data_IF_108893528307
#
_entry.id   IF_108893528307
#
_cell.length_a   1.000
_cell.length_b   1.000
_cell.length_c   1.000
_cell.angle_alpha   90.00
_cell.angle_beta   90.00
_cell.angle_gamma   90.00
#
_symmetry.space_group_name_H-M   'P 1'
#
loop_
_entity.id
_entity.type
_entity.pdbx_description
1 polymer ?
#
# COMPACT_ATOMS: atom_id res chain seq x y z
N UNK A 1 21.90 13.67 -7.77
CA UNK A 1 22.21 12.68 -8.83
C UNK A 1 21.99 11.48 -8.20
N UNK A 2 22.44 11.34 -7.13
CA UNK A 2 22.64 9.51 -5.98
C UNK A 2 21.44 9.18 -6.90
N UNK A 3 20.33 9.44 -6.29
CA UNK A 3 19.05 8.60 -6.01
C UNK A 3 18.50 7.90 -7.54
N UNK A 4 19.43 8.39 -8.53
CA UNK A 4 19.40 7.31 -10.25
C UNK A 4 20.03 6.46 -10.08
N UNK A 5 21.40 6.67 -9.41
CA UNK A 5 22.32 5.75 -9.46
C UNK A 5 21.46 4.44 -8.54
N UNK A 6 21.11 5.19 -7.23
CA UNK A 6 21.05 3.80 -6.48
C UNK A 6 19.98 3.21 -6.72
N UNK A 7 18.43 3.96 -7.68
CA UNK A 7 17.32 2.89 -8.38
C UNK A 7 17.86 1.91 -9.44
N UNK A 8 19.46 2.44 -10.22
CA UNK A 8 19.65 1.61 -11.37
C UNK A 8 20.12 -0.09 -10.93
N UNK A 9 20.89 -0.17 -9.64
CA UNK A 9 21.68 -1.29 -9.08
C UNK A 9 20.17 -2.14 -8.40
N UNK A 10 19.29 -1.75 -8.11
CA UNK A 10 17.96 -2.25 -7.43
C UNK A 10 17.13 -3.13 -8.55
N UNK A 11 17.63 -4.40 -8.45
CA UNK A 11 16.12 -5.68 -9.64
C UNK A 11 15.92 -6.13 -8.52
N UNK A 12 14.54 -6.30 -8.31
CA UNK A 12 13.31 -7.04 -7.79
C UNK A 12 13.23 -8.35 -8.88
N UNK A 13 12.62 -9.11 -8.65
CA UNK A 13 12.14 -10.36 -9.70
C UNK A 13 11.08 -10.27 -9.98
N UNK A 14 10.49 -10.00 -11.03
CA UNK A 14 9.24 -10.29 -10.87
C UNK A 14 8.34 -8.63 -11.13
N UNK A 15 9.19 -7.49 -10.47
CA UNK A 15 8.37 -6.41 -10.72
C UNK A 15 8.90 -5.23 -12.13
N UNK A 16 7.93 -4.30 -12.71
CA UNK A 16 8.18 -3.61 -13.37
C UNK A 16 8.19 -2.32 -12.50
N UNK A 17 9.77 -1.57 -12.94
CA UNK A 17 10.46 -0.33 -12.62
C UNK A 17 9.67 0.56 -13.47
N UNK A 18 9.64 1.62 -12.60
CA UNK A 18 9.14 2.86 -13.26
C UNK A 18 9.45 3.91 -12.29
N UNK A 19 10.55 4.89 -12.90
CA UNK A 19 10.87 5.70 -11.64
C UNK A 19 11.61 5.10 -10.62
N UNK A 20 11.13 5.47 -9.45
CA UNK A 20 11.22 4.90 -7.88
C UNK A 20 10.47 4.25 -7.85
N UNK A 21 9.70 3.45 -8.32
CA UNK A 21 8.71 2.46 -8.25
C UNK A 21 8.75 1.27 -9.07
N UNK A 22 9.05 0.26 -7.94
CA UNK A 22 8.51 -1.09 -8.75
C UNK A 22 7.11 -1.88 -8.40
N UNK A 23 6.23 -1.99 -9.27
CA UNK A 23 5.40 -2.65 -9.48
C UNK A 23 4.92 -3.95 -10.13
N UNK A 24 4.34 -5.18 -8.81
CA UNK A 24 4.08 -6.46 -9.63
C UNK A 24 2.66 -6.78 -9.47
N UNK A 25 2.25 -7.09 -10.75
CA UNK A 25 0.98 -7.81 -11.09
C UNK A 25 0.63 -9.34 -10.47
N UNK A 26 0.05 -9.02 -9.11
CA UNK A 26 -0.42 -10.36 -8.85
C UNK A 26 -1.83 -10.94 -8.05
N UNK A 27 -2.60 -10.90 -9.31
CA UNK A 27 -4.19 -11.17 -9.37
C UNK A 27 -4.51 -11.82 -7.76
N UNK A 28 -5.14 -11.50 -7.33
CA UNK A 28 -6.03 -9.88 -7.49
C UNK A 28 -5.41 -8.57 -7.39
N UNK A 29 -4.32 -8.50 -6.95
CA UNK A 29 -3.32 -7.70 -6.58
C UNK A 29 -2.30 -7.07 -6.96
N UNK A 30 -1.99 -5.75 -6.76
CA UNK A 30 -0.66 -4.81 -7.25
C UNK A 30 0.07 -4.46 -5.87
N UNK A 31 1.16 -5.33 -6.17
CA UNK A 31 2.60 -5.24 -5.04
C UNK A 31 3.08 -4.23 -5.25
N UNK A 32 3.49 -3.06 -4.77
CA UNK A 32 4.18 -2.24 -4.66
C UNK A 32 5.58 -2.09 -4.07
N UNK A 33 7.05 -1.61 -4.32
CA UNK A 33 8.00 -1.48 -3.46
C UNK A 33 8.26 0.12 -4.08
N UNK A 34 8.35 0.81 -3.35
CA UNK A 34 8.97 2.66 -3.39
C UNK A 34 9.92 3.03 -2.50
N UNK A 35 11.07 3.59 -3.65
CA UNK A 35 12.07 4.59 -2.55
C UNK A 35 11.70 6.25 -2.83
N UNK A 36 11.17 6.50 -1.65
CA UNK A 36 10.79 7.92 -1.55
C UNK A 36 11.53 9.01 -0.86
N UNK A 37 11.99 10.04 -2.09
CA UNK A 37 12.97 10.99 -1.60
C UNK A 37 12.37 11.72 -0.63
N UNK A 38 12.76 12.28 0.82
CA UNK A 38 12.76 13.06 2.00
C UNK A 38 12.97 14.43 1.15
N UNK A 39 12.12 15.34 1.87
CA UNK A 39 11.52 16.81 2.02
C UNK A 39 12.80 17.22 1.71
N UNK A 40 13.34 17.10 2.79
CA UNK A 40 15.01 18.14 3.13
C UNK A 40 16.22 17.38 2.59
N UNK A 41 16.44 16.80 1.71
CA UNK A 41 17.43 16.27 0.82
C UNK A 41 18.14 17.90 0.09
N UNK A 42 19.58 17.87 0.44
CA UNK A 42 20.33 19.15 -0.28
C UNK A 42 21.52 17.84 -0.82
N UNK A 43 22.87 18.69 -1.24
CA UNK A 43 24.09 17.67 -1.88
C UNK A 43 24.84 17.15 -0.54
N UNK A 44 24.62 17.42 0.38
CA UNK A 44 25.35 17.05 1.92
C UNK A 44 24.84 15.64 2.63
N UNK A 45 23.07 15.74 2.62
CA UNK A 45 22.46 14.86 3.35
C UNK A 45 21.06 14.71 2.20
N UNK A 46 21.13 13.52 2.12
CA UNK A 46 19.81 12.71 1.53
C UNK A 46 19.30 11.82 2.05
N UNK A 47 17.90 11.93 2.74
CA UNK A 47 17.08 10.91 3.23
C UNK A 47 16.22 9.98 2.29
N UNK A 48 15.96 8.61 2.56
CA UNK A 48 15.08 8.15 1.67
C UNK A 48 14.40 6.91 2.33
N UNK A 49 12.70 6.94 2.29
CA UNK A 49 11.88 6.37 3.11
C UNK A 49 12.17 4.49 2.09
N UNK A 50 11.97 3.72 2.23
CA UNK A 50 11.63 2.54 1.77
C UNK A 50 10.13 2.42 1.80
N UNK A 51 9.30 2.28 0.93
CA UNK A 51 7.65 2.20 1.53
C UNK A 51 7.38 0.65 0.69
N UNK A 52 6.37 0.04 1.26
CA UNK A 52 5.88 -1.13 0.26
C UNK A 52 4.22 -0.67 0.60
N UNK A 53 3.66 -1.08 -0.72
CA UNK A 53 2.16 -0.90 -0.99
C UNK A 53 1.59 -2.23 -1.02
N UNK A 54 0.34 -2.56 -0.81
CA UNK A 54 -0.74 -3.22 -1.48
C UNK A 54 -2.11 -2.39 -2.23
N UNK A 55 -1.98 -2.61 -3.98
CA UNK A 55 -3.58 -2.07 -4.23
C UNK A 55 -4.16 -3.31 -4.81
N UNK A 56 -5.58 -2.90 -4.62
CA UNK A 56 -6.59 -4.18 -5.18
C UNK A 56 -7.28 -2.78 -5.98
N UNK A 57 -8.01 -2.96 -7.45
CA UNK A 57 -8.67 -2.38 -7.95
C UNK A 57 -9.99 -2.38 -7.33
N UNK A 58 -10.84 -4.10 -6.76
CA UNK A 58 -11.68 -3.74 -6.45
C UNK A 58 -12.06 -3.05 -5.26
N UNK A 59 -11.05 -2.67 -4.37
CA UNK A 59 -10.65 -1.89 -3.19
C UNK A 59 -10.90 -0.81 -3.54
N UNK A 60 -9.68 -0.37 -4.39
CA UNK A 60 -10.07 0.91 -4.72
C UNK A 60 -11.34 1.58 -5.73
N UNK A 61 -11.90 0.66 -6.57
CA UNK A 61 -13.07 1.03 -6.98
C UNK A 61 -14.48 0.90 -5.81
N UNK A 62 -14.29 0.70 -5.20
CA UNK A 62 -15.54 0.91 -3.73
C UNK A 62 -15.31 1.97 -3.14
N UNK A 63 -14.28 2.01 -2.74
CA UNK A 63 -13.34 3.21 -1.96
C UNK A 63 -14.03 4.31 -2.63
N UNK A 64 -13.15 4.75 -3.55
CA UNK A 64 -13.05 5.77 -4.27
C UNK A 64 -14.31 6.24 -5.37
N UNK A 65 -14.66 4.99 -5.90
CA UNK A 65 -15.90 5.26 -7.29
C UNK A 65 -15.25 5.71 -8.29
N UNK A 66 -13.97 5.34 -8.28
CA UNK A 66 -13.33 5.96 -9.56
C UNK A 66 -12.37 4.47 -10.28
N UNK A 67 -12.19 4.42 -11.89
CA UNK A 67 -11.63 3.79 -12.43
C UNK A 67 -10.53 2.84 -12.34
N UNK A 68 -10.46 1.65 -12.06
CA UNK A 68 -8.78 1.35 -11.67
C UNK A 68 -7.68 1.68 -12.23
N UNK A 69 -6.69 2.11 -11.79
CA UNK A 69 -5.73 2.88 -12.15
C UNK A 69 -4.59 2.28 -13.51
N UNK A 70 -4.80 1.05 -13.60
CA UNK A 70 -4.10 -0.06 -14.30
C UNK A 70 -2.52 0.33 -13.78
N UNK A 71 -1.95 0.54 -15.17
CA UNK A 71 -0.23 0.54 -14.83
C UNK A 71 0.58 1.68 -14.17
N UNK A 72 -0.49 2.57 -13.55
CA UNK A 72 -0.25 4.06 -13.13
C UNK A 72 -0.43 3.87 -11.03
N UNK A 73 -0.64 2.76 -10.88
CA UNK A 73 -1.25 2.86 -8.88
C UNK A 73 0.12 4.20 -8.28
N UNK A 74 -0.31 4.74 -7.67
CA UNK A 74 0.21 4.99 -6.90
C UNK A 74 0.48 4.42 -5.30
N UNK A 75 1.17 5.10 -4.51
CA UNK A 75 2.20 4.63 -3.67
C UNK A 75 0.30 4.77 -2.57
N UNK A 76 -0.45 6.43 -3.00
CA UNK A 76 -1.72 6.80 -2.55
C UNK A 76 -2.99 5.94 -2.85
N UNK A 77 -2.58 5.06 -3.98
CA UNK A 77 -4.07 4.20 -3.92
C UNK A 77 -3.50 3.16 -3.51
N UNK A 78 -2.99 2.58 -2.84
CA UNK A 78 -3.10 1.55 -1.75
C UNK A 78 -3.81 1.38 -0.81
N UNK A 79 -4.27 0.14 -0.76
CA UNK A 79 -5.25 -0.06 0.43
C UNK A 79 -4.03 -0.57 1.91
N UNK A 80 -3.05 -0.90 2.01
CA UNK A 80 -2.37 -1.30 2.36
C UNK A 80 -0.77 -0.54 2.01
N UNK A 81 -0.31 0.25 3.04
CA UNK A 81 1.05 0.78 2.40
C UNK A 81 1.49 1.35 3.92
N UNK A 82 2.98 1.90 3.96
CA UNK A 82 3.57 2.30 4.76
C UNK A 82 5.32 2.01 4.47
N UNK A 83 5.98 2.75 5.77
CA UNK A 83 7.24 2.07 5.49
C UNK A 83 7.59 1.42 5.61
N UNK A 84 8.66 0.46 5.12
CA UNK A 84 9.43 -1.09 5.54
C UNK A 84 9.52 -1.24 6.86
N UNK A 85 9.69 0.19 7.61
CA UNK A 85 10.27 0.08 9.54
C UNK A 85 8.29 -0.26 10.13
N UNK A 86 7.56 0.61 9.48
CA UNK A 86 6.38 -0.12 10.35
C UNK A 86 5.70 -1.44 10.15
N UNK A 87 6.17 -2.15 8.98
CA UNK A 87 5.87 -3.77 8.76
C UNK A 87 7.16 -4.69 9.60
N UNK A 88 8.38 -4.23 9.24
CA UNK A 88 9.13 -5.58 9.56
C UNK A 88 9.76 -4.77 10.76
N UNK A 89 9.83 -3.54 11.64
CA UNK A 89 10.36 -2.88 12.78
C UNK A 89 12.21 -2.88 12.16
N UNK A 90 12.53 -3.24 10.96
CA UNK A 90 14.22 -2.84 10.68
C UNK A 90 14.40 -1.60 10.40
N UNK A 91 15.29 -1.00 10.34
CA UNK A 91 15.42 0.42 9.92
C UNK A 91 15.17 0.74 8.52
N UNK A 92 13.85 0.95 7.80
CA UNK A 92 13.15 1.51 6.73
C UNK A 92 13.21 2.51 5.91
N UNK A 93 13.60 3.19 7.02
CA UNK A 93 14.83 4.57 7.04
C UNK A 93 15.98 4.58 5.78
N UNK A 94 16.59 5.43 4.93
CA UNK A 94 17.86 4.87 4.74
C UNK A 94 18.14 6.88 5.25
N UNK A 95 19.40 7.21 5.89
CA UNK A 95 20.06 8.67 5.63
C UNK A 95 21.03 8.15 5.12
N UNK A 96 21.61 8.65 4.11
CA UNK A 96 23.20 9.28 3.68
C UNK A 96 23.66 10.83 3.72
N UNK A 97 24.62 10.08 3.89
CA UNK A 97 25.64 11.40 3.84
C UNK A 97 26.62 11.87 2.36
N UNK A 98 27.29 12.51 2.28
CA UNK A 98 27.87 12.81 0.87
C UNK A 98 29.13 11.83 0.50
N UNK A 99 29.57 10.80 1.27
CA UNK A 99 31.08 9.83 1.48
C UNK A 99 30.17 8.38 1.19
N UNK A 100 28.96 8.14 1.50
CA UNK A 100 28.47 6.39 1.09
C UNK A 100 28.40 6.10 -0.23
N UNK A 101 29.24 4.56 -0.17
CA UNK A 101 29.61 4.02 -1.07
C UNK A 101 27.73 2.99 -1.56
N UNK A 102 27.12 3.69 -2.74
CA UNK A 102 25.84 3.73 -3.64
C UNK A 102 25.97 2.26 -3.46
N UNK A 103 26.88 1.51 -3.84
CA UNK A 103 27.13 0.03 -4.04
C UNK A 103 26.52 -0.74 -2.80
N UNK A 104 27.49 -0.77 -1.57
CA UNK A 104 27.02 -0.96 -0.54
C UNK A 104 25.56 -1.05 0.00
N UNK A 105 24.71 0.06 -0.52
CA UNK A 105 23.57 0.52 -0.01
C UNK A 105 22.78 -0.21 -1.17
N UNK A 106 22.85 -0.45 -2.35
CA UNK A 106 22.34 -1.47 -3.45
C UNK A 106 22.35 -2.19 -2.88
N UNK A 107 23.31 -3.24 -2.10
CA UNK A 107 23.56 -4.49 -1.55
C UNK A 107 22.30 -4.77 -0.34
N UNK A 108 22.34 -4.04 0.66
CA UNK A 108 21.67 -3.47 1.81
C UNK A 108 19.93 -3.74 1.29
N UNK A 109 19.72 -2.57 0.24
CA UNK A 109 18.24 -2.56 -0.20
C UNK A 109 17.97 -4.13 -0.57
N UNK A 110 18.63 -5.10 -1.75
CA UNK A 110 18.21 -5.79 -2.25
C UNK A 110 18.48 -7.05 -1.38
N UNK A 111 19.02 -6.84 -0.12
CA UNK A 111 19.27 -7.89 0.67
C UNK A 111 17.93 -7.66 1.40
N UNK A 112 17.51 -6.63 2.01
CA UNK A 112 15.98 -6.35 2.42
C UNK A 112 15.05 -7.08 1.43
N UNK A 113 15.04 -6.06 0.12
CA UNK A 113 13.87 -6.77 -0.94
C UNK A 113 14.27 -7.97 -0.87
N UNK A 114 14.67 -9.38 -0.79
CA UNK A 114 14.82 -10.77 -0.90
C UNK A 114 14.62 -11.25 0.27
N UNK A 115 15.41 -11.05 1.39
CA UNK A 115 14.92 -10.97 2.52
C UNK A 115 13.35 -11.10 3.36
N UNK A 116 12.71 -9.45 2.99
CA UNK A 116 11.59 -9.08 3.79
C UNK A 116 10.50 -9.11 3.04
N UNK A 117 10.51 -8.15 1.78
CA UNK A 117 9.79 -7.78 1.52
C UNK A 117 9.35 -8.64 0.12
N UNK A 118 9.93 -9.49 -0.55
CA UNK A 118 9.36 -10.69 -1.82
C UNK A 118 8.57 -11.71 -0.25
N UNK A 119 9.35 -12.01 0.51
CA UNK A 119 8.64 -13.41 1.34
C UNK A 119 7.18 -12.72 2.37
N UNK A 120 7.40 -11.02 2.37
CA UNK A 120 5.84 -10.65 3.05
C UNK A 120 4.88 -10.91 1.47
N UNK A 121 4.88 -10.02 0.57
CA UNK A 121 4.00 -10.13 -0.07
C UNK A 121 3.61 -11.16 -1.04
N UNK A 122 4.67 -12.46 -1.01
CA UNK A 122 4.61 -13.73 -1.13
C UNK A 122 3.23 -14.52 -0.28
N UNK A 123 3.10 -13.76 0.96
CA UNK A 123 2.31 -14.32 2.01
C UNK A 123 0.44 -14.00 1.68
N UNK A 124 0.25 -12.88 0.77
CA UNK A 124 -0.40 -12.24 0.92
C UNK A 124 -1.44 -12.16 -0.73
N UNK A 125 -1.62 -13.65 -0.88
CA UNK A 125 -2.27 -13.94 -2.13
C UNK A 125 -3.78 -13.95 -2.39
N UNK A 126 -4.50 -13.67 -1.19
CA UNK A 126 -5.75 -13.76 -0.96
C UNK A 126 -6.70 -12.50 0.02
N UNK A 127 -7.78 -11.81 -0.62
CA UNK A 127 -8.17 -10.67 0.20
C UNK A 127 -8.39 -11.12 2.05
N UNK A 128 -8.76 -12.21 2.16
CA UNK A 128 -8.69 -13.01 3.75
C UNK A 128 -7.30 -12.89 4.53
N UNK A 129 -6.07 -13.33 3.90
CA UNK A 129 -5.32 -12.58 4.27
C UNK A 129 -4.87 -11.35 4.13
N UNK A 130 -4.71 -10.77 3.72
CA UNK A 130 -4.91 -9.26 3.75
C UNK A 130 -5.55 -8.58 4.91
N UNK A 131 -6.94 -8.66 4.93
CA UNK A 131 -7.82 -8.73 6.00
C UNK A 131 -7.10 -8.88 7.03
N UNK A 132 -6.51 -10.21 7.71
CA UNK A 132 -5.75 -10.42 8.80
C UNK A 132 -4.70 -9.90 9.23
N UNK A 133 -4.09 -9.03 7.84
CA UNK A 133 -2.71 -8.28 8.23
C UNK A 133 -2.91 -7.27 8.65
N UNK A 134 -4.05 -6.53 7.94
CA UNK A 134 -4.99 -4.89 7.61
C UNK A 134 -5.38 -4.89 9.27
N UNK A 135 -6.30 -5.67 10.25
CA UNK A 135 -5.91 -6.15 11.44
C UNK A 135 -5.40 -5.95 12.28
N UNK A 136 -4.21 -6.71 12.14
CA UNK A 136 -3.00 -6.62 12.48
C UNK A 136 -2.36 -4.82 13.09
N UNK A 137 -2.30 -4.22 11.93
CA UNK A 137 -1.97 -3.15 11.71
C UNK A 137 -3.27 -1.91 12.63
N UNK A 138 -4.13 -2.35 12.72
CA UNK A 138 -5.29 -1.51 12.85
C UNK A 138 -4.92 -1.22 14.35
N UNK A 139 -4.31 -2.51 15.06
CA UNK A 139 -4.48 -2.36 16.49
C UNK A 139 -3.12 -1.51 17.09
N UNK A 140 -1.71 -1.38 15.84
CA UNK A 140 -0.27 -0.68 15.78
C UNK A 140 -0.57 0.43 15.93
N UNK A 141 -1.15 1.24 14.35
CA UNK A 141 -1.47 2.57 13.71
C UNK A 141 -2.41 3.47 14.45
N UNK A 142 -1.80 4.64 14.33
CA UNK A 142 -2.78 5.89 14.36
C UNK A 142 -3.25 5.88 13.07
N UNK A 143 -4.22 5.04 12.16
CA UNK A 143 -4.33 5.41 10.60
C UNK A 143 -6.37 5.75 10.85
N UNK A 144 -6.58 6.86 11.61
CA UNK A 144 -7.39 7.64 11.17
C UNK A 144 -8.08 7.22 10.15
N UNK A 145 -9.67 6.33 10.31
CA UNK A 145 -10.86 5.71 9.62
C UNK A 145 -10.12 5.51 8.16
N UNK A 146 -9.71 6.27 7.27
CA UNK A 146 -9.71 5.73 5.87
C UNK A 146 -8.98 4.30 5.57
N UNK A 147 -8.29 3.98 6.57
CA UNK A 147 -7.76 2.10 7.14
C UNK A 147 -9.31 1.30 7.29
N UNK A 148 -10.10 1.82 8.09
CA UNK A 148 -11.08 0.96 8.64
C UNK A 148 -12.36 1.26 7.56
N UNK A 149 -11.96 2.48 6.11
CA UNK A 149 -12.57 2.08 5.06
C UNK A 149 -12.49 0.99 4.27
N UNK A 150 -11.09 0.87 4.16
CA UNK A 150 -10.56 -0.36 3.48
C UNK A 150 -10.66 -1.40 3.61
N UNK A 151 -10.39 -1.68 5.22
CA UNK A 151 -10.94 -2.99 5.75
C UNK A 151 -12.31 -3.33 5.34
N UNK A 152 -13.58 -2.29 5.79
CA UNK A 152 -15.05 -2.72 5.38
C UNK A 152 -14.81 -3.01 3.90
N UNK A 153 -14.64 -2.18 2.99
CA UNK A 153 -14.23 -2.27 1.43
C UNK A 153 -13.46 -4.10 1.49
N UNK A 154 -13.14 -4.55 1.96
CA UNK A 154 -12.68 -5.79 1.44
C UNK A 154 -13.48 -6.68 2.40
N UNK A 155 -14.04 -6.63 3.68
CA UNK A 155 -15.33 -7.65 4.47
C UNK A 155 -16.15 -7.77 3.24
N UNK A 156 -16.37 -6.28 2.90
CA UNK A 156 -17.56 -6.66 1.78
C UNK A 156 -17.19 -7.27 0.29
N UNK A 157 -16.36 -7.18 -0.10
CA UNK A 157 -15.15 -7.92 -1.08
C UNK A 157 -15.74 -9.95 -0.83
N UNK A 158 -15.26 -9.96 0.45
CA UNK A 158 -15.19 -10.96 0.90
C UNK A 158 -16.64 -11.99 1.61
N UNK A 159 -17.87 -11.47 1.20
CA UNK A 159 -19.34 -11.74 1.74
C UNK A 159 -19.68 -11.11 2.97
N UNK A 160 -18.98 -10.52 3.70
CA UNK A 160 -19.48 -10.37 4.92
C UNK A 160 -19.71 -8.53 5.58
N UNK A 161 -21.09 -8.60 4.56
CA UNK A 161 -21.52 -7.37 4.36
C UNK A 161 -22.31 -6.56 5.41
N UNK A 162 -22.58 -6.98 6.45
CA UNK A 162 -22.60 -6.77 7.55
C UNK A 162 -21.87 -5.87 8.57
N UNK A 163 -21.00 -6.85 8.37
CA UNK A 163 -19.52 -6.24 9.21
C UNK A 163 -19.17 -5.03 8.53
N UNK A 164 -19.14 -5.10 7.09
CA UNK A 164 -18.46 -3.37 6.94
C UNK A 164 -19.48 -2.81 6.73
N UNK A 165 -21.12 -2.99 7.24
CA UNK A 165 -21.97 -1.79 7.07
C UNK A 165 -21.37 -1.35 8.60
N UNK A 166 -21.61 -2.33 9.53
CA UNK A 166 -20.94 -1.47 11.03
C UNK A 166 -19.74 -1.10 11.42
N UNK A 167 -19.10 -1.56 10.42
CA UNK A 167 -17.44 -0.68 10.09
C UNK A 167 -17.69 0.81 9.46
N UNK A 168 -18.30 0.57 8.72
CA UNK A 168 -18.47 2.24 8.28
C UNK A 168 -19.15 2.91 9.03
N UNK A 169 -20.22 2.80 9.37
CA UNK A 169 -21.12 3.12 10.59
C UNK A 169 -20.44 3.85 11.63
N UNK A 170 -19.47 3.07 12.18
CA UNK A 170 -18.39 3.95 12.99
C UNK A 170 -17.42 5.09 13.08
N UNK A 171 -17.10 5.10 11.33
CA UNK A 171 -16.51 6.21 11.32
C UNK A 171 -17.38 7.89 11.26
N UNK A 172 -17.03 8.42 12.26
CA UNK A 172 -17.61 10.33 13.15
C UNK A 172 -17.09 10.73 12.24
N UNK A 173 -15.54 10.74 12.00
CA UNK A 173 -15.09 12.72 11.19
C UNK A 173 -15.47 12.82 10.51
N UNK A 174 -15.59 14.13 10.04
CA UNK A 174 -16.23 14.72 9.42
C UNK A 174 -16.18 14.67 7.50
N UNK A 175 -14.67 13.96 7.80
CA UNK A 175 -13.73 14.27 6.64
C UNK A 175 -14.18 12.76 6.07
N UNK A 176 -14.49 11.66 6.70
CA UNK A 176 -14.29 10.40 6.99
C UNK A 176 -15.32 9.71 6.70
N UNK A 177 -16.01 10.11 7.83
CA UNK A 177 -18.08 10.15 7.58
C UNK A 177 -18.48 10.14 6.04
N UNK A 178 -18.12 11.46 5.31
CA UNK A 178 -18.69 11.44 4.13
C UNK A 178 -18.02 10.70 3.28
N UNK A 179 -17.21 10.64 3.34
CA UNK A 179 -16.58 9.42 2.44
C UNK A 179 -16.76 7.30 2.92
N UNK A 180 -17.19 7.50 3.92
CA UNK A 180 -17.84 6.19 4.74
C UNK A 180 -19.60 6.30 4.04
N UNK A 181 -20.06 7.01 4.01
CA UNK A 181 -21.78 7.48 3.27
C UNK A 181 -21.43 7.15 1.60
N UNK A 182 -20.29 7.67 1.54
CA UNK A 182 -20.20 7.10 -0.44
C UNK A 182 -20.21 5.97 -0.62
N UNK A 183 -19.39 5.15 0.32
CA UNK A 183 -19.15 3.59 0.28
C UNK A 183 -19.88 3.17 0.80
N UNK A 184 -21.09 3.54 1.16
CA UNK A 184 -22.14 2.34 1.86
C UNK A 184 -23.42 2.64 0.85
N UNK A 185 -23.43 3.54 -0.06
CA UNK A 185 -24.01 3.78 -0.92
C UNK A 185 -24.02 3.13 -2.28
N UNK A 186 -22.71 2.77 -2.60
CA UNK A 186 -22.09 2.27 -3.38
C UNK A 186 -21.90 0.57 -3.35
N UNK A 187 -21.95 0.05 -2.11
CA UNK A 187 -22.24 -1.17 -1.95
C UNK A 187 -23.79 -1.78 -2.09
N UNK A 188 -24.59 -0.71 -1.30
CA UNK A 188 -25.68 -1.20 -1.59
C UNK A 188 -26.18 -0.81 -3.18
N UNK A 189 -26.08 0.20 -3.65
CA UNK A 189 -26.39 -0.19 -5.07
C UNK A 189 -26.47 -0.77 -6.45
N UNK A 190 -24.65 -1.91 -5.94
CA UNK A 190 -24.49 -2.92 -6.25
C UNK A 190 -25.03 -4.15 -5.97
N UNK A 191 -25.76 -4.13 -4.48
CA UNK A 191 -26.64 -5.03 -4.71
C UNK A 191 -27.73 -4.96 -5.89
N UNK A 192 -28.63 -3.92 -5.37
CA UNK A 192 -29.91 -3.62 -6.17
C UNK A 192 -29.62 -4.33 -7.40
N UNK A 193 -28.34 -4.06 -8.18
CA UNK A 193 -27.70 -4.64 -9.55
C UNK A 193 -27.34 -5.92 -10.08
N UNK A 194 -27.64 -6.60 -8.81
CA UNK A 194 -26.90 -7.68 -8.96
C UNK A 194 -28.28 -8.81 -8.54
N UNK A 195 -29.15 -8.27 -8.11
CA UNK A 195 -30.64 -8.50 -7.52
C UNK A 195 -31.44 -8.58 -8.78
N UNK A 196 -31.28 -8.14 -9.86
CA UNK A 196 -31.97 -7.33 -10.76
C UNK A 196 -31.55 -8.05 -12.04
N UNK A 197 -30.85 -9.05 -12.30
CA UNK A 197 -29.83 -9.72 -13.36
C UNK A 197 -29.99 -11.05 -13.08
#
# INVERSE_FOLDING_TARGET
MYIKELSKGIKIKGFKKNSLTWLCQCDPFVYMFRIEPGKYCDKNWQYYTLEIGIYSSDVFALCWGKVPKGKSVKNTDCCLRGSIFDFFQENGDIEFYEDVDVKELQERINFLIEKDIIPFFNKIKSFEKLYRIMLFYEEKAIQQELHQIYIACIEYIMNKKNDALIRLEKINNQVWKKKAQEVIMRMTNKQLSAENN
#
